data_IF_020064185785
#
_entry.id   IF_020064185785
#
_cell.length_a   1.000
_cell.length_b   1.000
_cell.length_c   1.000
_cell.angle_alpha   90.00
_cell.angle_beta   90.00
_cell.angle_gamma   90.00
#
_symmetry.space_group_name_H-M   'P 1'
#
loop_
_entity.id
_entity.type
_entity.pdbx_description
1 polymer ?
#
# COMPACT_ATOMS: atom_id res chain seq x y z
N UNK A 1 4.92 10.70 14.01
CA UNK A 1 4.68 12.19 13.73
C UNK A 1 5.02 12.68 12.54
N UNK A 2 4.93 12.46 11.47
CA UNK A 2 4.95 13.29 10.11
C UNK A 2 3.87 12.57 8.48
N UNK A 3 3.20 13.46 8.65
CA UNK A 3 2.55 13.10 7.38
C UNK A 3 3.11 12.30 6.52
N UNK A 4 1.63 11.92 5.59
CA UNK A 4 1.49 11.92 4.18
C UNK A 4 -0.17 11.32 4.02
N UNK A 5 -1.21 12.28 3.78
CA UNK A 5 -1.91 12.42 3.06
C UNK A 5 -1.31 12.90 1.78
N UNK A 6 -1.00 12.28 0.57
CA UNK A 6 -0.05 12.27 -0.50
C UNK A 6 0.64 11.76 -1.03
N UNK A 7 -0.40 10.15 -1.14
CA UNK A 7 -0.07 9.52 -2.48
C UNK A 7 -0.73 9.25 -3.55
N UNK A 8 -1.77 10.68 -4.14
CA UNK A 8 -2.80 10.23 -5.17
C UNK A 8 -1.65 10.98 -6.37
N UNK A 9 -0.79 10.73 -6.86
CA UNK A 9 0.02 11.04 -7.36
C UNK A 9 1.00 10.62 -8.47
N UNK A 10 2.04 9.32 -7.74
CA UNK A 10 2.62 8.38 -8.22
C UNK A 10 1.69 7.06 -9.17
N UNK A 11 0.97 6.34 -9.09
CA UNK A 11 0.47 6.03 -9.45
C UNK A 11 -0.58 5.50 -10.55
N UNK A 12 -0.45 6.72 -11.38
CA UNK A 12 -0.95 6.40 -12.75
C UNK A 12 -0.55 6.99 -13.89
N UNK A 13 0.97 6.38 -14.01
CA UNK A 13 1.84 7.03 -14.90
C UNK A 13 2.98 5.53 -15.30
N UNK A 14 3.46 4.77 -14.16
CA UNK A 14 4.73 4.32 -14.13
C UNK A 14 4.61 3.06 -13.91
N UNK A 15 4.44 2.07 -14.82
CA UNK A 15 4.93 1.01 -14.66
C UNK A 15 6.59 0.47 -14.17
N UNK A 16 6.92 1.11 -13.15
CA UNK A 16 8.26 1.20 -12.11
C UNK A 16 7.55 1.94 -10.84
N UNK A 17 6.63 2.05 -10.37
CA UNK A 17 5.90 2.72 -9.09
C UNK A 17 6.97 2.09 -7.96
N UNK A 18 7.76 2.68 -7.11
CA UNK A 18 8.40 1.80 -6.41
C UNK A 18 7.65 2.50 -5.32
N UNK A 19 7.03 1.92 -4.32
CA UNK A 19 6.26 2.03 -3.08
C UNK A 19 7.63 1.78 -1.68
N UNK A 20 6.90 2.51 -0.67
CA UNK A 20 8.04 2.41 0.45
C UNK A 20 8.66 3.90 0.41
N UNK A 21 9.47 4.28 2.08
CA UNK A 21 10.50 5.27 1.79
C UNK A 21 11.94 4.74 1.11
N UNK A 22 11.99 3.45 0.80
CA UNK A 22 13.41 2.38 0.54
C UNK A 22 13.35 1.84 -0.86
N UNK A 23 11.75 2.22 -1.66
CA UNK A 23 11.51 2.17 -2.86
C UNK A 23 10.77 0.54 -3.04
N UNK A 24 11.11 -0.40 -2.25
CA UNK A 24 11.66 -1.93 -2.26
C UNK A 24 10.32 -2.44 -2.90
N UNK A 25 8.98 -2.00 -2.36
CA UNK A 25 8.09 -2.27 -3.11
C UNK A 25 7.41 -2.09 -4.20
N UNK A 26 7.29 -3.04 -5.72
CA UNK A 26 6.74 -2.39 -6.64
C UNK A 26 5.23 -2.70 -6.32
N UNK A 27 4.42 -3.24 -5.51
CA UNK A 27 2.55 -3.28 -5.25
C UNK A 27 2.71 -2.75 -4.37
N UNK A 28 1.20 -2.35 -3.80
CA UNK A 28 0.32 -2.37 -3.08
C UNK A 28 0.43 -3.13 -2.01
N UNK A 29 0.61 -4.64 -2.09
CA UNK A 29 0.29 -5.80 -1.58
C UNK A 29 1.85 -5.84 -1.14
N UNK A 30 2.73 -5.40 -1.42
CA UNK A 30 4.29 -5.77 -1.14
C UNK A 30 4.08 -4.82 -0.13
N UNK A 31 3.95 -3.42 -0.31
CA UNK A 31 3.78 -2.41 0.58
C UNK A 31 3.61 -2.22 1.70
N UNK A 32 2.20 -2.98 1.98
CA UNK A 32 1.46 -2.96 3.18
C UNK A 32 2.12 -3.91 3.64
N UNK A 33 2.16 -5.17 3.13
CA UNK A 33 3.20 -6.36 3.88
C UNK A 33 4.26 -6.33 4.75
N UNK A 34 5.29 -4.97 4.07
CA UNK A 34 6.48 -5.24 4.25
C UNK A 34 5.98 -3.76 5.39
N UNK A 35 5.28 -3.16 5.60
CA UNK A 35 5.25 -2.26 6.31
C UNK A 35 5.14 -2.63 7.71
N UNK A 36 6.16 -2.23 8.95
CA UNK A 36 6.02 -2.64 10.33
C UNK A 36 5.98 -0.95 11.15
N UNK A 37 6.23 -0.93 12.34
CA UNK A 37 6.56 -0.18 13.26
C UNK A 37 4.80 0.70 13.87
N UNK A 38 4.80 1.81 13.14
CA UNK A 38 3.46 2.50 13.31
C UNK A 38 1.99 1.78 12.24
N UNK A 39 2.66 1.47 11.56
CA UNK A 39 1.56 0.44 10.60
C UNK A 39 1.09 -0.95 10.78
N UNK A 40 2.05 -1.67 11.91
CA UNK A 40 1.75 -2.65 12.11
C UNK A 40 0.40 -3.41 12.03
N UNK A 41 -0.31 -2.33 12.96
CA UNK A 41 -2.21 -2.93 12.98
C UNK A 41 -2.59 -2.47 11.69
N UNK A 42 -2.22 -1.62 10.79
CA UNK A 42 -3.02 -1.46 9.53
C UNK A 42 -2.92 -2.95 8.42
N UNK A 43 -1.38 -3.41 8.79
CA UNK A 43 -1.17 -4.58 8.41
C UNK A 43 -1.55 -5.63 8.57
N UNK A 44 -1.68 -5.93 9.62
CA UNK A 44 -2.18 -7.08 10.54
C UNK A 44 -3.85 -7.18 9.94
N UNK A 45 -4.87 -6.26 10.29
CA UNK A 45 -6.09 -5.87 9.39
C UNK A 45 -5.86 -6.22 8.12
N UNK A 46 -5.04 -6.13 6.99
CA UNK A 46 -5.26 -6.39 6.10
C UNK A 46 -4.64 -8.25 6.11
N UNK A 47 -3.48 -8.06 6.63
CA UNK A 47 -3.95 -9.95 6.67
C UNK A 47 -5.04 -10.77 6.82
N UNK A 48 -5.58 -10.06 7.89
CA UNK A 48 -7.01 -10.71 8.20
C UNK A 48 -8.18 -10.65 7.19
N UNK A 49 -8.10 -9.93 5.95
CA UNK A 49 -9.02 -9.47 5.06
C UNK A 49 -9.08 -10.82 4.26
N UNK A 50 -10.55 -11.68 3.96
CA UNK A 50 -10.50 -12.60 2.87
C UNK A 50 -9.54 -11.83 1.20
N UNK A 51 -9.08 -13.05 0.47
CA UNK A 51 -8.74 -12.35 -0.71
C UNK A 51 -9.70 -11.65 -1.97
N UNK A 52 -10.92 -12.00 -1.52
CA UNK A 52 -11.34 -10.76 -2.37
C UNK A 52 -11.76 -9.45 -1.74
N UNK A 53 -11.71 -9.36 -0.10
CA UNK A 53 -11.55 -8.09 0.25
C UNK A 53 -10.17 -7.33 0.30
N UNK A 54 -8.93 -8.25 0.19
CA UNK A 54 -7.62 -7.68 0.35
C UNK A 54 -7.95 -6.91 -1.71
N UNK A 55 -8.21 -8.00 -2.22
CA UNK A 55 -8.23 -7.05 -4.21
C UNK A 55 -9.25 -6.10 -4.04
N UNK A 56 -10.11 -5.69 -3.46
CA UNK A 56 -11.04 -4.75 -3.36
C UNK A 56 -10.54 -3.75 -3.05
N UNK A 57 -9.68 -3.64 -1.79
CA UNK A 57 -8.71 -2.29 -1.17
C UNK A 57 -7.85 -2.37 -2.27
N UNK A 58 -6.91 -3.31 -2.61
CA UNK A 58 -6.23 -2.55 -3.35
C UNK A 58 -6.47 -1.96 -5.18
N UNK A 59 -7.64 -2.71 -5.36
CA UNK A 59 -8.45 -1.90 -6.41
C UNK A 59 -8.44 -0.61 -5.69
N UNK A 60 -9.50 -0.27 -4.58
CA UNK A 60 -9.66 0.90 -4.65
C UNK A 60 -8.47 1.98 -4.36
N UNK A 61 -7.43 1.86 -3.83
CA UNK A 61 -6.32 2.46 -3.99
C UNK A 61 -5.86 2.80 -5.25
N UNK A 62 -5.82 1.80 -6.25
CA UNK A 62 -5.45 2.21 -7.94
C UNK A 62 -6.26 3.19 -8.18
N UNK A 63 -7.33 3.68 -7.79
CA UNK A 63 -8.28 4.45 -7.93
C UNK A 63 -7.51 6.27 -7.26
N UNK A 64 -7.30 5.75 -6.51
CA UNK A 64 -6.39 7.41 -6.01
C UNK A 64 -5.43 7.74 -6.12
#
# INVERSE_FOLDING_TARGET
MLFLWGLGLVLQRSDDARLLHDGRASTFHEAILWHGGEALDARRRYEALSENEQDALIHFLKLL
#
